data_IF_808853946369
#
_entry.id   IF_808853946369
#
_cell.length_a   1.000
_cell.length_b   1.000
_cell.length_c   1.000
_cell.angle_alpha   90.00
_cell.angle_beta   90.00
_cell.angle_gamma   90.00
#
_symmetry.space_group_name_H-M   'P 1'
#
loop_
_entity.id
_entity.type
_entity.pdbx_description
1 polymer ?
#
# COMPACT_ATOMS: atom_id res chain seq x y z
N UNK A 1 24.49 -14.56 -16.36
CA UNK A 1 24.52 -13.39 -16.98
C UNK A 1 22.42 -13.32 -17.38
N UNK A 2 21.79 -13.28 -16.39
CA UNK A 2 20.77 -13.19 -16.78
C UNK A 2 20.34 -11.80 -17.44
N UNK A 3 19.61 -11.93 -18.33
CA UNK A 3 18.35 -11.21 -19.48
C UNK A 3 17.44 -10.75 -18.56
N UNK A 4 17.74 -9.49 -18.01
CA UNK A 4 16.66 -8.71 -17.63
C UNK A 4 15.74 -8.24 -18.88
N UNK A 5 14.77 -8.91 -18.88
CA UNK A 5 13.61 -8.45 -19.88
C UNK A 5 13.47 -6.72 -19.44
N UNK A 6 12.47 -6.28 -20.57
CA UNK A 6 12.22 -4.94 -20.27
C UNK A 6 11.24 -5.22 -19.04
N UNK A 7 11.04 -3.78 -17.83
CA UNK A 7 10.34 -3.82 -17.16
C UNK A 7 9.36 -2.66 -17.91
N UNK A 8 8.17 -3.30 -18.06
CA UNK A 8 6.88 -2.76 -18.43
C UNK A 8 6.06 -2.16 -17.30
N UNK A 9 5.85 -0.55 -17.63
CA UNK A 9 5.24 0.21 -16.96
C UNK A 9 4.08 0.48 -17.17
N UNK A 10 3.25 -0.14 -15.88
CA UNK A 10 1.21 0.05 -16.19
C UNK A 10 1.43 1.50 -16.21
N UNK A 11 1.52 2.34 -14.80
CA UNK A 11 1.11 3.79 -14.90
C UNK A 11 2.41 4.12 -13.88
N UNK A 12 2.00 5.91 -14.12
CA UNK A 12 2.74 6.53 -13.17
C UNK A 12 2.11 6.96 -11.87
N UNK A 13 1.81 6.46 -10.71
CA UNK A 13 1.06 6.64 -10.30
C UNK A 13 1.32 7.46 -8.97
N UNK A 14 0.82 8.78 -9.39
CA UNK A 14 1.16 10.40 -8.75
C UNK A 14 0.35 10.27 -7.15
N UNK A 15 1.04 10.66 -6.00
CA UNK A 15 0.62 11.60 -5.04
C UNK A 15 -0.01 12.52 -5.29
N UNK A 16 -1.01 13.62 -4.62
CA UNK A 16 -1.41 14.48 -5.28
C UNK A 16 -0.64 15.96 -4.64
N UNK A 17 -0.10 15.85 -3.73
CA UNK A 17 0.98 16.57 -3.39
C UNK A 17 2.55 16.84 -4.32
N UNK A 18 2.60 17.57 -4.87
CA UNK A 18 3.58 18.14 -6.32
C UNK A 18 4.93 17.30 -5.98
N UNK A 19 5.51 16.62 -7.22
CA UNK A 19 6.49 15.80 -6.52
C UNK A 19 7.06 15.02 -6.12
N UNK A 20 5.57 14.38 -5.46
CA UNK A 20 5.60 13.07 -4.90
C UNK A 20 4.81 12.16 -6.18
N UNK A 21 5.78 10.98 -6.55
CA UNK A 21 4.99 10.15 -7.87
C UNK A 21 5.68 8.86 -7.22
N UNK A 22 5.26 7.62 -7.77
CA UNK A 22 5.85 6.17 -7.89
C UNK A 22 5.25 5.76 -9.31
N UNK A 23 6.64 5.00 -9.42
CA UNK A 23 6.32 3.80 -11.11
C UNK A 23 5.40 2.87 -10.84
N UNK A 24 4.57 2.17 -11.13
CA UNK A 24 3.63 1.02 -11.24
C UNK A 24 4.44 -0.07 -11.83
N UNK A 25 5.54 -0.84 -11.44
CA UNK A 25 5.62 -1.63 -12.59
C UNK A 25 5.35 -3.26 -12.90
N UNK A 26 5.22 -3.65 -13.97
CA UNK A 26 4.76 -5.11 -13.88
C UNK A 26 5.80 -6.31 -13.23
N UNK A 27 5.51 -6.55 -12.12
CA UNK A 27 6.14 -7.78 -11.24
C UNK A 27 6.39 -8.91 -12.56
N UNK A 28 7.96 -8.77 -12.60
CA UNK A 28 8.25 -10.33 -13.04
C UNK A 28 8.82 -11.79 -11.90
N UNK A 29 8.85 -11.06 -10.42
CA UNK A 29 8.19 -11.79 -9.62
C UNK A 29 7.23 -11.67 -8.71
N UNK A 30 5.96 -12.88 -8.59
CA UNK A 30 5.04 -12.79 -8.40
C UNK A 30 5.88 -13.00 -6.51
N UNK A 31 5.27 -11.54 -5.45
CA UNK A 31 5.45 -11.89 -4.50
C UNK A 31 4.15 -12.55 -3.61
N UNK A 32 4.88 -13.47 -3.10
CA UNK A 32 3.85 -14.29 -2.04
C UNK A 32 3.09 -13.35 -0.94
N UNK A 33 2.36 -12.93 -0.35
CA UNK A 33 1.57 -11.75 0.21
C UNK A 33 1.69 -13.38 1.53
N UNK A 34 2.87 -13.15 2.58
CA UNK A 34 2.89 -13.88 3.91
C UNK A 34 3.57 -13.03 4.74
N UNK A 35 3.46 -11.54 4.57
CA UNK A 35 3.96 -10.76 5.76
C UNK A 35 5.59 -10.37 5.75
N UNK A 36 6.43 -11.07 4.69
CA UNK A 36 7.13 -10.86 4.69
C UNK A 36 8.38 -11.05 3.44
N UNK A 37 9.56 -10.47 3.31
CA UNK A 37 10.17 -10.36 2.29
C UNK A 37 11.04 -11.58 2.15
N UNK A 38 10.44 -12.63 1.62
CA UNK A 38 10.71 -14.38 1.83
C UNK A 38 11.43 -14.82 0.61
N UNK A 39 11.49 -13.77 -0.40
CA UNK A 39 12.34 -14.12 -1.36
C UNK A 39 13.41 -12.40 -1.72
N UNK A 40 14.75 -12.76 -2.06
CA UNK A 40 15.67 -11.84 -2.91
C UNK A 40 15.19 -11.23 -3.78
N UNK A 41 14.04 -11.76 -4.77
CA UNK A 41 14.33 -11.13 -5.84
C UNK A 41 12.18 -10.79 -6.12
N UNK A 42 11.62 -11.10 -5.13
CA UNK A 42 9.74 -10.61 -5.22
C UNK A 42 9.80 -9.30 -4.94
N UNK A 43 10.80 -8.16 -4.53
CA UNK A 43 10.75 -6.74 -4.52
C UNK A 43 11.59 -6.48 -5.63
N UNK A 44 12.53 -6.68 -5.88
CA UNK A 44 13.41 -5.95 -6.20
C UNK A 44 13.62 -5.56 -7.96
N UNK A 45 11.92 -5.87 -8.44
CA UNK A 45 11.34 -5.26 -9.76
C UNK A 45 10.08 -4.22 -9.76
N UNK A 46 9.80 -3.45 -8.19
CA UNK A 46 9.62 -2.35 -7.65
C UNK A 46 10.02 -1.45 -7.59
N UNK A 47 9.41 0.23 -8.06
CA UNK A 47 10.17 0.98 -7.25
C UNK A 47 9.85 1.26 -6.14
N UNK A 48 10.62 1.78 -4.80
CA UNK A 48 10.39 2.31 -3.12
C UNK A 48 10.83 3.59 -3.39
N UNK A 49 9.60 3.99 -2.42
CA UNK A 49 9.75 5.01 -1.55
C UNK A 49 9.63 5.27 0.26
N UNK A 50 10.02 6.16 0.20
CA UNK A 50 10.58 6.33 1.67
C UNK A 50 8.96 7.26 2.45
N UNK A 51 8.82 6.37 3.50
CA UNK A 51 7.67 7.36 3.90
C UNK A 51 8.12 8.34 4.80
N UNK A 52 7.94 9.70 4.74
CA UNK A 52 8.10 11.13 5.62
C UNK A 52 7.52 10.80 7.23
N UNK A 53 8.70 11.10 7.78
CA UNK A 53 8.00 10.78 9.20
C UNK A 53 10.06 10.84 10.16
N UNK A 54 9.21 10.35 11.09
CA UNK A 54 10.52 10.19 12.17
C UNK A 54 11.28 8.68 12.36
N UNK A 55 10.75 7.95 11.69
CA UNK A 55 11.07 6.55 11.59
C UNK A 55 11.38 6.30 10.04
N UNK A 56 12.13 5.12 9.50
CA UNK A 56 12.67 4.73 8.74
C UNK A 56 11.31 3.36 8.05
N UNK A 57 10.98 3.76 7.44
CA UNK A 57 9.33 2.87 6.75
C UNK A 57 9.95 3.20 5.21
N UNK A 58 9.84 2.17 4.28
CA UNK A 58 10.09 2.23 3.02
C UNK A 58 8.30 1.55 2.25
N UNK A 59 7.99 2.27 1.55
CA UNK A 59 6.98 0.95 0.70
C UNK A 59 7.58 0.94 -0.58
N UNK A 60 7.25 -0.26 -1.27
CA UNK A 60 7.27 -0.84 -2.54
C UNK A 60 5.88 -0.66 -3.34
N UNK A 61 5.73 -1.05 -4.28
CA UNK A 61 4.61 -0.84 -5.54
C UNK A 61 4.78 -1.50 -6.58
N UNK A 62 4.08 -2.55 -6.95
CA UNK A 62 3.87 -3.21 -8.12
C UNK A 62 2.36 -4.11 -8.80
N UNK A 63 2.38 -4.21 -10.25
CA UNK A 63 1.11 -4.79 -10.28
C UNK A 63 1.57 -6.13 -10.78
N UNK A 64 0.70 -7.36 -11.32
CA UNK A 64 0.43 -8.33 -11.98
C UNK A 64 -0.90 -8.71 -12.62
N UNK A 65 -1.08 -9.09 -13.66
CA UNK A 65 -2.39 -9.71 -14.27
C UNK A 65 -2.03 -11.14 -13.95
N UNK A 66 -2.91 -11.42 -13.11
CA UNK A 66 -2.88 -13.82 -12.35
C UNK A 66 -4.35 -13.78 -13.03
N UNK A 67 -4.55 -14.40 -14.42
CA UNK A 67 -5.46 -15.04 -14.22
C UNK A 67 -6.26 -14.47 -14.87
N UNK A 68 -6.11 -13.20 -16.01
CA UNK A 68 -7.35 -12.37 -16.49
C UNK A 68 -7.32 -11.47 -15.38
N UNK A 69 -7.44 -11.20 -13.87
CA UNK A 69 -7.24 -10.21 -12.50
C UNK A 69 -5.89 -9.67 -12.85
N UNK A 70 -6.19 -8.23 -12.86
CA UNK A 70 -5.36 -7.18 -12.40
C UNK A 70 -5.02 -6.64 -11.03
N UNK A 71 -3.80 -7.74 -10.36
CA UNK A 71 -3.40 -7.03 -8.82
C UNK A 71 -2.43 -5.89 -9.02
N UNK A 72 -2.71 -5.18 -8.08
CA UNK A 72 -2.03 -4.36 -7.41
C UNK A 72 -1.14 -4.57 -5.96
N UNK A 73 0.29 -4.69 -5.65
CA UNK A 73 1.20 -5.29 -4.99
C UNK A 73 1.67 -4.52 -4.16
N UNK A 74 1.60 -4.53 -2.68
CA UNK A 74 1.98 -3.29 -2.22
C UNK A 74 2.69 -3.82 -0.90
N UNK A 75 4.01 -3.46 -0.59
CA UNK A 75 5.04 -3.58 0.74
C UNK A 75 4.88 -2.76 1.57
N UNK A 76 4.91 -2.47 2.74
CA UNK A 76 5.34 -1.90 3.92
C UNK A 76 6.65 -2.46 4.78
N UNK A 77 7.66 -1.70 4.91
CA UNK A 77 8.56 -2.15 5.52
C UNK A 77 9.14 -1.26 6.86
N UNK A 78 8.97 -1.68 7.97
CA UNK A 78 9.03 -0.78 9.12
C UNK A 78 9.94 -1.09 10.06
N UNK A 79 11.46 -0.72 9.01
CA UNK A 79 12.46 -1.24 10.23
C UNK A 79 12.66 -0.62 11.60
N UNK A 80 12.03 0.05 12.31
CA UNK A 80 12.02 0.45 13.63
C UNK A 80 11.30 0.22 14.33
N UNK A 81 10.34 -0.46 13.82
CA UNK A 81 9.14 -1.29 15.18
C UNK A 81 9.26 -2.80 15.08
N UNK A 82 9.39 -3.07 15.99
CA UNK A 82 9.80 -4.53 16.60
C UNK A 82 8.85 -5.04 17.81
N UNK A 83 7.84 -4.18 17.89
CA UNK A 83 7.23 -4.08 19.30
C UNK A 83 5.87 -4.61 18.41
N UNK A 84 4.88 -5.84 19.49
CA UNK A 84 4.02 -6.15 18.56
C UNK A 84 2.44 -5.02 19.40
N UNK A 85 2.56 -3.73 18.86
CA UNK A 85 1.58 -2.90 20.13
C UNK A 85 -0.13 -3.26 18.70
N UNK A 86 -1.12 -3.48 19.63
CA UNK A 86 -2.19 -3.59 19.28
C UNK A 86 -2.75 -2.34 18.61
N UNK A 87 -2.02 -0.74 18.85
CA UNK A 87 -2.60 0.43 18.05
C UNK A 87 -2.01 0.14 17.11
N UNK A 88 -0.85 -0.50 16.35
CA UNK A 88 -0.09 -0.10 15.42
C UNK A 88 -0.95 -0.38 13.89
N UNK A 89 -0.51 0.05 13.19
CA UNK A 89 -1.88 0.35 11.88
C UNK A 89 -1.17 0.66 10.19
N UNK A 90 -1.77 0.27 9.59
CA UNK A 90 -1.78 0.29 8.05
C UNK A 90 -3.01 0.99 7.58
N UNK A 91 -2.56 2.33 7.06
CA UNK A 91 -3.27 2.58 5.76
C UNK A 91 -3.06 2.93 4.76
N UNK A 92 -4.39 2.74 3.33
CA UNK A 92 -3.76 3.12 2.17
C UNK A 92 -5.10 3.77 1.98
N UNK A 93 -4.82 5.18 1.05
CA UNK A 93 -5.96 6.10 0.64
C UNK A 93 -5.77 5.74 -0.96
N UNK A 94 -6.68 5.76 -1.98
CA UNK A 94 -6.92 5.69 -3.55
C UNK A 94 -7.48 6.38 -3.22
N UNK A 95 -7.40 8.06 -4.82
CA UNK A 95 -8.06 8.17 -5.68
C UNK A 95 -7.94 7.57 -7.27
N UNK A 96 -9.18 6.81 -7.37
CA UNK A 96 -9.07 5.95 -8.29
C UNK A 96 -9.08 7.12 -9.70
N UNK A 97 -9.41 7.85 -10.01
CA UNK A 97 -9.98 8.50 -10.90
C UNK A 97 -8.60 9.55 -11.71
N UNK A 98 -8.22 10.27 -10.38
CA UNK A 98 -7.11 11.36 -10.17
C UNK A 98 -7.87 12.49 -10.55
N UNK A 99 -9.10 12.47 -9.89
CA UNK A 99 -9.89 13.93 -10.46
C UNK A 99 -9.34 14.93 -9.04
N UNK A 100 -9.51 14.46 -8.03
CA UNK A 100 -9.01 14.84 -6.32
C UNK A 100 -10.28 15.66 -6.24
N UNK A 101 -9.91 17.06 -5.27
CA UNK A 101 -11.27 18.09 -4.42
C UNK A 101 -10.63 17.96 -3.18
N UNK A 102 -11.48 18.41 -2.39
CA UNK A 102 -11.50 18.81 -1.12
C UNK A 102 -11.87 17.89 0.27
N UNK A 103 -12.29 16.60 -0.68
CA UNK A 103 -13.42 15.57 0.33
C UNK A 103 -13.34 14.31 -0.91
N UNK A 104 -13.69 13.36 -0.08
CA UNK A 104 -13.13 11.93 -1.31
C UNK A 104 -14.70 11.38 -1.91
N UNK A 105 -14.52 11.52 -3.23
CA UNK A 105 -15.30 11.11 -4.37
C UNK A 105 -15.87 9.56 -4.28
N UNK A 106 -16.94 9.19 -5.01
CA UNK A 106 -17.27 7.82 -4.83
C UNK A 106 -16.70 6.87 -4.86
N UNK A 107 -15.89 7.27 -6.33
CA UNK A 107 -14.68 6.52 -6.03
C UNK A 107 -13.41 6.13 -5.43
N UNK A 108 -13.27 6.65 -4.76
CA UNK A 108 -11.84 7.09 -3.69
C UNK A 108 -12.23 6.05 -2.92
N UNK A 109 -11.12 4.99 -2.20
CA UNK A 109 -11.13 3.99 -1.47
C UNK A 109 -9.94 4.50 -0.04
N UNK A 110 -10.58 4.15 0.99
CA UNK A 110 -9.55 3.80 2.22
C UNK A 110 -9.48 2.27 2.49
N UNK A 111 -8.66 1.98 2.89
CA UNK A 111 -8.19 0.77 3.25
C UNK A 111 -7.35 1.04 4.85
N UNK A 112 -7.83 0.58 5.54
CA UNK A 112 -6.90 0.82 6.91
C UNK A 112 -7.46 -0.57 8.04
N UNK A 113 -6.01 -0.67 8.16
CA UNK A 113 -5.89 -1.86 9.54
C UNK A 113 -4.97 -1.35 10.66
N UNK A 114 -5.88 -1.20 11.86
CA UNK A 114 -5.39 -1.30 12.95
C UNK A 114 -5.64 -2.38 14.05
N UNK A 115 -3.72 -2.57 14.38
CA UNK A 115 -3.29 -4.13 14.71
C UNK A 115 -2.98 -4.77 13.54
N UNK A 116 -3.05 -6.21 14.16
CA UNK A 116 -2.43 -6.66 13.13
C UNK A 116 -3.45 -8.03 12.71
N UNK A 117 -4.83 -7.92 12.61
CA UNK A 117 -5.79 -8.73 12.30
C UNK A 117 -6.68 -8.02 11.87
N UNK A 118 -7.50 -9.03 11.10
CA UNK A 118 -8.71 -9.13 9.92
C UNK A 118 -9.87 -8.02 10.74
N UNK A 119 -10.08 -8.30 12.24
CA UNK A 119 -10.57 -7.44 13.14
C UNK A 119 -10.39 -5.99 13.54
N UNK A 120 -9.70 -5.85 12.98
CA UNK A 120 -9.53 -4.29 13.17
C UNK A 120 -9.39 -3.82 11.64
N UNK A 121 -9.51 -4.68 10.52
CA UNK A 121 -9.95 -3.83 9.34
C UNK A 121 -11.00 -3.05 8.90
N UNK A 122 -10.89 -1.84 8.33
CA UNK A 122 -12.20 -1.13 8.34
C UNK A 122 -11.77 -0.54 6.71
N UNK A 123 -13.02 -0.72 5.76
CA UNK A 123 -12.43 -0.43 4.23
C UNK A 123 -13.71 0.59 4.16
N UNK A 124 -13.35 1.93 3.55
CA UNK A 124 -14.27 3.05 3.29
C UNK A 124 -14.03 3.59 1.88
N UNK A 125 -15.48 3.89 1.51
CA UNK A 125 -15.84 4.31 0.13
C UNK A 125 -16.05 5.69 0.16
N UNK A 126 -15.07 6.91 -0.66
CA UNK A 126 -15.98 8.49 -0.69
C UNK A 126 -17.26 8.28 -0.72
N UNK A 127 -18.25 9.45 -0.56
CA UNK A 127 -19.31 10.18 -1.07
C UNK A 127 -19.72 11.04 -1.39
N UNK A 128 -18.43 11.77 -1.87
CA UNK A 128 -18.07 13.04 -2.60
C UNK A 128 -17.92 14.28 -1.51
N UNK A 129 -18.19 13.61 0.12
CA UNK A 129 -18.30 15.01 1.20
C UNK A 129 -17.34 14.11 2.92
N UNK A 130 -17.60 12.94 2.79
CA UNK A 130 -16.67 12.26 3.64
C UNK A 130 -16.74 10.89 3.50
N UNK A 131 -15.81 10.30 4.30
CA UNK A 131 -15.49 8.31 3.88
C UNK A 131 -16.72 7.96 4.88
N UNK A 132 -16.95 7.08 4.05
CA UNK A 132 -18.46 6.03 4.73
C UNK A 132 -17.70 4.40 4.37
N UNK A 133 -17.88 3.74 6.04
CA UNK A 133 -17.20 2.75 5.85
C UNK A 133 -18.47 1.37 5.07
N UNK A 134 -17.80 1.00 4.13
CA UNK A 134 -18.10 0.00 3.12
C UNK A 134 -17.83 -1.75 3.42
N UNK A 135 -19.00 -2.43 3.36
CA UNK A 135 -18.29 -3.76 3.29
C UNK A 135 -18.80 -4.55 1.66
N UNK A 136 -18.40 -3.58 0.65
CA UNK A 136 -18.74 -3.90 -0.74
C UNK A 136 -17.16 -4.34 -1.19
N UNK A 137 -16.50 -5.38 -0.75
CA UNK A 137 -15.51 -6.12 -0.77
C UNK A 137 -15.43 -7.62 0.01
N UNK A 138 -14.78 -8.39 -0.94
CA UNK A 138 -14.43 -10.13 -0.78
C UNK A 138 -13.12 -9.97 -0.27
N UNK A 139 -13.27 -10.43 1.07
CA UNK A 139 -11.76 -10.74 1.59
C UNK A 139 -11.19 -12.32 0.40
N UNK A 140 -9.58 -12.04 0.44
CA UNK A 140 -9.07 -13.37 0.10
C UNK A 140 -8.62 -13.16 -1.37
N UNK A 141 -10.09 -12.05 -2.06
CA UNK A 141 -10.15 -12.16 -3.28
C UNK A 141 -9.94 -10.68 -3.97
N UNK A 142 -10.59 -9.61 -3.25
CA UNK A 142 -10.65 -8.38 -3.68
C UNK A 142 -9.45 -7.65 -2.58
N UNK A 143 -9.47 -8.68 -1.64
CA UNK A 143 -8.56 -7.74 -0.83
C UNK A 143 -7.91 -9.09 0.31
N UNK A 144 -6.04 -8.76 0.33
CA UNK A 144 -5.66 -9.58 1.25
C UNK A 144 -4.47 -8.29 2.10
N UNK A 145 -4.48 -8.32 3.10
CA UNK A 145 -3.49 -7.86 3.90
C UNK A 145 -3.01 -8.44 4.63
N UNK A 146 -1.71 -9.12 4.63
CA UNK A 146 -0.79 -10.40 5.58
C UNK A 146 0.53 -9.00 6.81
N UNK A 147 0.36 -9.43 7.79
CA UNK A 147 1.63 -8.61 8.10
C UNK A 147 2.29 -9.56 9.23
N UNK A 148 3.61 -9.32 9.19
CA UNK A 148 4.32 -10.27 10.35
C UNK A 148 5.61 -9.62 11.10
N UNK A 149 6.11 -10.29 11.87
CA UNK A 149 7.19 -9.60 12.45
C UNK A 149 8.47 -10.45 11.63
N UNK A 150 9.68 -9.65 10.82
CA UNK A 150 10.33 -10.60 10.07
C UNK A 150 11.52 -9.91 9.61
N UNK A 151 12.33 -10.41 9.34
CA UNK A 151 13.66 -9.10 8.69
C UNK A 151 13.59 -9.72 7.45
N UNK A 152 14.34 -8.47 6.73
CA UNK A 152 13.99 -7.96 5.50
C UNK A 152 15.31 -7.94 4.75
N UNK A 153 15.52 -7.48 3.51
CA UNK A 153 16.66 -7.14 3.02
C UNK A 153 17.34 -6.55 3.28
N UNK A 154 16.38 -4.93 4.18
CA UNK A 154 16.75 -3.77 4.27
C UNK A 154 17.94 -4.10 5.87
N UNK A 155 16.83 -4.94 6.57
CA UNK A 155 17.60 -5.47 8.11
C UNK A 155 17.19 -6.56 8.72
N UNK A 156 18.33 -7.04 9.14
CA UNK A 156 18.19 -8.57 9.25
C UNK A 156 17.69 -8.83 11.26
N UNK A 157 17.12 -7.55 11.58
CA UNK A 157 16.32 -7.54 12.69
C UNK A 157 15.29 -7.73 12.18
N UNK A 158 14.91 -8.38 13.11
CA UNK A 158 13.05 -8.76 12.94
C UNK A 158 12.38 -7.40 13.31
N UNK A 159 11.29 -6.78 12.25
CA UNK A 159 10.57 -5.89 12.32
C UNK A 159 9.37 -6.17 11.16
N UNK A 160 8.25 -4.82 11.65
CA UNK A 160 6.76 -5.42 10.75
C UNK A 160 7.10 -5.32 9.60
N UNK A 161 6.19 -5.89 8.33
CA UNK A 161 6.85 -6.10 7.14
C UNK A 161 4.88 -5.94 6.89
N UNK A 162 4.33 -5.54 5.93
CA UNK A 162 2.93 -5.23 5.94
C UNK A 162 3.24 -5.88 4.26
N UNK A 163 1.95 -6.40 3.72
CA UNK A 163 1.77 -6.82 2.24
C UNK A 163 0.12 -6.72 2.09
N UNK A 164 -0.02 -5.96 1.05
CA UNK A 164 -1.63 -6.10 0.18
C UNK A 164 -1.26 -6.44 -0.91
N UNK A 165 -2.41 -7.26 -1.12
CA UNK A 165 -2.89 -7.67 -2.15
C UNK A 165 -4.15 -7.04 -2.82
N UNK A 166 -4.48 -6.48 -4.03
CA UNK A 166 -5.42 -5.70 -3.94
C UNK A 166 -5.93 -5.60 -5.75
N UNK A 167 -7.42 -6.46 -5.52
CA UNK A 167 -7.75 -6.27 -7.36
C UNK A 167 -8.17 -5.05 -7.39
N UNK A 168 -7.63 -4.68 -8.68
CA UNK A 168 -7.64 -3.69 -9.67
C UNK A 168 -8.87 -3.45 -10.41
N UNK A 169 -9.71 -4.00 -10.17
CA UNK A 169 -10.89 -3.92 -11.05
C UNK A 169 -12.10 -3.42 -9.54
N UNK A 170 -12.03 -3.88 -8.30
CA UNK A 170 -12.87 -3.31 -7.68
C UNK A 170 -12.76 -2.31 -6.76
N UNK A 171 -11.23 -1.55 -6.90
CA UNK A 171 -11.22 0.04 -6.59
C UNK A 171 -10.66 0.79 -7.84
N UNK A 172 -11.17 0.04 -8.92
CA UNK A 172 -11.21 0.99 -10.21
C UNK A 172 -9.31 1.63 -10.40
N UNK A 173 -8.25 0.65 -9.79
CA UNK A 173 -7.01 0.99 -10.06
C UNK A 173 -6.19 0.55 -11.37
N UNK A 174 -7.04 0.19 -12.60
CA UNK A 174 -7.04 0.14 -13.80
C UNK A 174 -6.67 1.05 -14.99
N UNK A 175 -7.13 2.24 -14.73
CA UNK A 175 -6.09 3.69 -14.91
C UNK A 175 -5.14 4.25 -14.09
N UNK A 176 -4.78 5.73 -14.69
CA UNK A 176 -3.77 6.17 -13.57
C UNK A 176 -4.74 6.82 -12.54
N UNK A 177 -4.02 6.30 -11.22
CA UNK A 177 -4.47 6.88 -10.26
C UNK A 177 -3.52 7.77 -8.65
N UNK A 178 -4.00 8.19 -7.93
CA UNK A 178 -3.31 8.59 -6.56
C UNK A 178 -3.04 7.73 -5.26
N UNK A 179 -2.35 7.55 -4.72
CA UNK A 179 -2.38 6.80 -3.67
C UNK A 179 -1.90 8.12 -2.80
N UNK A 180 -2.23 7.40 -1.63
CA UNK A 180 -1.24 7.48 0.08
C UNK A 180 -0.80 6.49 1.11
N UNK A 181 0.32 6.43 1.97
CA UNK A 181 0.70 5.12 2.25
C UNK A 181 0.32 5.73 3.92
N UNK A 182 -0.12 5.03 5.04
CA UNK A 182 0.58 5.35 5.92
C UNK A 182 1.58 3.65 6.92
N UNK A 183 1.62 4.16 7.59
CA UNK A 183 2.70 3.46 9.03
C UNK A 183 2.50 3.79 10.03
N UNK A 184 1.62 3.72 10.99
CA UNK A 184 0.99 4.22 12.44
C UNK A 184 2.02 3.00 13.27
N UNK A 185 2.87 3.83 14.39
CA UNK A 185 3.66 3.33 15.29
C UNK A 185 3.07 3.82 16.84
N UNK A 186 2.40 3.01 17.56
CA UNK A 186 1.16 3.50 18.88
C UNK A 186 2.55 3.53 20.03
N UNK A 187 3.64 2.92 20.01
CA UNK A 187 4.37 3.02 21.23
C UNK A 187 5.74 3.89 21.09
N UNK A 188 5.28 4.59 20.26
CA UNK A 188 6.32 5.81 20.20
C UNK A 188 6.48 7.05 18.89
N UNK A 189 6.25 6.41 17.42
CA UNK A 189 6.92 6.57 16.11
C UNK A 189 5.56 7.39 15.78
N UNK A 190 3.95 7.45 15.71
CA UNK A 190 2.85 7.98 15.08
C UNK A 190 3.13 7.87 14.06
N UNK A 191 2.45 8.60 13.45
CA UNK A 191 1.99 8.30 11.32
C UNK A 191 3.67 8.85 10.41
N UNK A 192 3.90 7.74 9.70
CA UNK A 192 4.82 7.45 8.57
C UNK A 192 4.47 7.70 7.04
N UNK A 193 3.83 8.83 6.57
CA UNK A 193 3.00 8.61 5.55
C UNK A 193 4.01 9.11 4.13
N UNK A 194 3.44 8.64 3.05
CA UNK A 194 3.75 9.12 1.93
C UNK A 194 2.33 8.99 0.88
N UNK A 195 1.94 10.62 0.14
CA UNK A 195 2.69 11.75 0.60
C UNK A 195 2.45 12.40 1.90
N UNK A 196 3.24 13.57 2.31
CA UNK A 196 3.09 13.91 3.99
C UNK A 196 2.06 15.10 3.65
N UNK A 197 0.12 14.02 3.58
CA UNK A 197 -0.52 15.23 3.14
C UNK A 197 -1.93 14.35 4.41
N UNK A 198 -3.26 15.14 4.14
CA UNK A 198 -4.35 14.61 4.81
C UNK A 198 -5.00 13.39 4.90
N UNK A 199 -5.63 12.86 5.75
CA UNK A 199 -6.46 11.32 5.39
C UNK A 199 -7.46 11.49 5.34
N UNK A 200 -8.29 12.79 4.87
CA UNK A 200 -9.80 13.47 4.35
C UNK A 200 -9.57 13.65 3.27
N UNK A 201 -8.37 13.51 2.59
CA UNK A 201 -8.30 14.00 1.03
C UNK A 201 -7.74 13.24 0.62
N UNK A 202 -8.15 12.14 -0.40
CA UNK A 202 -7.54 11.30 -1.22
C UNK A 202 -6.36 11.49 -1.81
N UNK A 203 -6.68 12.68 -2.36
CA UNK A 203 -5.47 13.67 -3.15
C UNK A 203 -4.85 14.62 -2.62
N UNK A 204 -4.70 14.63 -1.33
CA UNK A 204 -3.55 15.31 -0.40
C UNK A 204 -2.17 14.73 -1.00
#
# INVERSE_FOLDING_TARGET
MSLLGPMVLKARVSAAKPGYTINNYRAITIPTVDGSWTTADEWTDAEEKELDGSLAVYFRLKYRLLSGTSYQFILIDFLNDTTDDSGDGWMICIDAHHDGGGAPQPDDYRISLTGHCISGLHVYKGTGSDWVETTDFNWGTDLVIVNNINPSPHLSTPHWICEFKINATWCDLLNDYTIRVVAFDASGGGNQVWPNSTSNVPDD
#
